data_IF_821740147305
#
_entry.id   IF_821740147305
#
_cell.length_a   1.000
_cell.length_b   1.000
_cell.length_c   1.000
_cell.angle_alpha   90.00
_cell.angle_beta   90.00
_cell.angle_gamma   90.00
#
_symmetry.space_group_name_H-M   'P 1'
#
loop_
_entity.id
_entity.type
_entity.pdbx_description
1 polymer ?
#
# COMPACT_ATOMS: atom_id res chain seq x y z
N UNK A 1 -2.23 11.29 22.58
CA UNK A 1 -2.16 10.11 23.97
C UNK A 1 -3.43 8.86 22.98
N UNK A 2 -4.56 10.02 23.34
CA UNK A 2 -6.01 8.59 22.73
C UNK A 2 -5.30 7.95 21.30
N UNK A 3 -5.20 8.67 20.61
CA UNK A 3 -4.70 7.92 19.02
C UNK A 3 -3.91 6.84 19.06
N UNK A 4 -2.72 7.49 19.99
CA UNK A 4 -1.79 5.85 20.09
C UNK A 4 -1.98 4.62 20.50
N UNK A 5 -2.81 4.99 21.85
CA UNK A 5 -3.45 4.10 22.50
C UNK A 5 -4.76 2.94 21.58
N UNK A 6 -5.34 4.01 20.92
CA UNK A 6 -6.28 2.77 20.02
C UNK A 6 -5.36 2.02 18.99
N UNK A 7 -4.33 2.86 18.51
CA UNK A 7 -3.19 2.11 17.61
C UNK A 7 -3.00 0.80 18.19
N UNK A 8 -2.47 0.97 19.30
CA UNK A 8 -1.92 -0.20 20.43
C UNK A 8 -2.74 -1.09 21.04
N UNK A 9 -4.34 -0.44 20.73
CA UNK A 9 -5.49 -2.01 21.39
C UNK A 9 -5.30 -2.31 19.56
N UNK A 10 -5.52 -1.96 18.34
CA UNK A 10 -5.58 -2.29 17.34
C UNK A 10 -4.65 -3.21 16.90
N UNK A 11 -3.94 -3.10 17.20
CA UNK A 11 -2.14 -4.10 16.80
C UNK A 11 -2.52 -5.34 18.08
N UNK A 12 -3.23 -5.11 19.61
CA UNK A 12 -3.20 -6.26 20.37
C UNK A 12 -4.52 -7.22 19.81
N UNK A 13 -5.52 -6.60 19.11
CA UNK A 13 -6.92 -7.22 18.75
C UNK A 13 -6.18 -7.76 17.59
N UNK A 14 -5.34 -7.70 16.81
CA UNK A 14 -4.94 -7.90 15.58
C UNK A 14 -4.55 -10.14 15.69
N UNK A 15 -4.96 -10.72 15.05
CA UNK A 15 -4.92 -11.91 14.51
C UNK A 15 -3.17 -12.27 14.20
N UNK A 16 -2.71 -11.34 13.69
CA UNK A 16 -1.55 -10.66 12.87
C UNK A 16 -1.27 -9.83 12.57
N UNK A 17 0.31 -9.76 12.35
CA UNK A 17 0.95 -8.26 12.29
C UNK A 17 2.05 -8.95 11.45
N UNK A 18 2.39 -8.32 10.03
CA UNK A 18 3.23 -8.48 9.22
C UNK A 18 4.14 -7.72 8.84
N UNK A 19 5.13 -7.52 8.98
CA UNK A 19 6.24 -6.10 8.59
C UNK A 19 6.42 -7.00 7.36
N UNK A 20 6.91 -5.65 6.36
CA UNK A 20 7.10 -5.45 5.06
C UNK A 20 8.21 -4.86 4.80
N UNK A 21 9.08 -5.04 4.50
CA UNK A 21 10.48 -4.26 3.86
C UNK A 21 10.81 -4.60 2.66
N UNK A 22 11.88 -3.49 1.93
CA UNK A 22 12.54 -3.87 1.18
C UNK A 22 14.14 -4.29 1.17
N UNK A 23 14.98 -3.73 0.70
CA UNK A 23 16.58 -4.61 0.85
C UNK A 23 16.77 -4.08 2.06
N UNK A 24 16.69 -2.69 2.58
CA UNK A 24 17.82 -2.26 3.46
C UNK A 24 17.17 -2.94 5.23
N UNK A 25 15.97 -3.12 4.68
CA UNK A 25 15.43 -4.43 5.88
C UNK A 25 16.06 -5.58 6.21
N UNK A 26 16.69 -6.00 5.14
CA UNK A 26 17.74 -7.54 5.16
C UNK A 26 18.65 -7.65 6.06
N UNK A 27 18.59 -7.53 7.72
CA UNK A 27 18.94 -7.12 8.94
C UNK A 27 19.02 -8.49 9.82
N UNK A 28 20.04 -9.11 9.70
CA UNK A 28 19.83 -10.19 10.87
C UNK A 28 19.10 -10.37 11.72
N UNK A 29 19.67 -9.45 12.69
CA UNK A 29 19.05 -9.01 14.20
C UNK A 29 17.11 -9.09 14.31
N UNK A 30 16.93 -8.40 12.74
CA UNK A 30 14.89 -8.72 12.97
C UNK A 30 14.58 -10.32 12.84
N UNK A 31 15.17 -10.74 11.94
CA UNK A 31 14.84 -12.45 11.71
C UNK A 31 14.69 -13.08 13.32
N UNK A 32 15.83 -12.55 14.22
CA UNK A 32 15.74 -13.45 15.76
C UNK A 32 15.08 -12.05 16.65
N UNK A 33 14.78 -11.14 16.06
CA UNK A 33 13.65 -10.40 17.08
C UNK A 33 12.46 -10.42 17.01
N UNK A 34 11.77 -11.29 15.66
CA UNK A 34 10.51 -11.71 15.62
C UNK A 34 10.44 -12.86 15.55
N UNK A 35 10.35 -13.24 16.91
CA UNK A 35 9.47 -14.29 17.02
C UNK A 35 8.37 -14.93 17.70
N UNK A 36 7.56 -14.10 18.00
CA UNK A 36 6.13 -14.30 18.78
C UNK A 36 5.34 -14.82 17.32
N UNK A 37 4.26 -15.45 18.24
CA UNK A 37 3.58 -16.40 17.23
C UNK A 37 2.23 -14.87 16.19
N UNK A 38 2.28 -13.61 16.76
CA UNK A 38 1.58 -12.97 16.37
C UNK A 38 2.10 -12.09 15.07
N UNK A 39 3.32 -11.72 15.33
CA UNK A 39 4.50 -10.53 14.17
C UNK A 39 5.11 -11.49 13.19
N UNK A 40 5.18 -11.17 11.89
CA UNK A 40 5.72 -11.64 10.87
C UNK A 40 6.65 -11.06 10.10
N UNK A 41 7.43 -11.16 9.18
CA UNK A 41 8.35 -10.32 8.49
C UNK A 41 8.32 -10.63 6.96
N UNK A 42 7.98 -9.82 6.05
CA UNK A 42 8.10 -10.26 4.69
C UNK A 42 9.38 -9.30 3.57
N UNK A 43 10.62 -10.02 4.10
CA UNK A 43 11.50 -8.62 3.47
C UNK A 43 12.85 -9.09 2.42
N UNK A 44 12.50 -8.09 1.42
CA UNK A 44 13.61 -8.20 0.05
C UNK A 44 14.91 -8.67 0.64
N UNK A 45 15.22 -10.04 0.08
CA UNK A 45 16.51 -10.11 0.37
C UNK A 45 17.81 -9.36 -0.72
N UNK A 46 18.69 -8.49 -0.16
CA UNK A 46 19.47 -7.75 -0.88
C UNK A 46 20.81 -8.26 -0.72
N UNK A 47 21.36 -9.01 0.35
CA UNK A 47 22.06 -9.96 0.82
C UNK A 47 22.07 -11.47 0.43
N UNK A 48 23.66 -12.10 -0.31
CA UNK A 48 23.66 -13.64 -0.21
C UNK A 48 24.34 -14.17 1.11
N UNK A 49 22.72 -14.84 1.65
CA UNK A 49 23.25 -15.07 3.33
C UNK A 49 23.86 -16.33 3.56
N UNK A 50 24.60 -17.04 4.55
CA UNK A 50 25.11 -17.90 4.60
C UNK A 50 24.21 -18.92 5.63
N UNK A 51 24.09 -20.06 5.12
CA UNK A 51 23.11 -20.79 5.58
C UNK A 51 24.05 -21.74 6.66
N UNK A 52 23.38 -22.46 7.58
CA UNK A 52 23.81 -23.25 8.44
C UNK A 52 25.20 -24.37 8.11
N UNK A 53 24.51 -24.65 7.16
CA UNK A 53 25.17 -26.04 6.22
C UNK A 53 26.24 -25.91 5.22
N UNK A 54 26.73 -24.72 5.67
CA UNK A 54 27.53 -23.84 4.99
C UNK A 54 27.66 -23.48 3.67
N UNK A 55 26.62 -23.48 3.25
CA UNK A 55 26.06 -23.35 1.70
C UNK A 55 25.54 -21.59 1.72
N UNK A 56 24.98 -21.33 0.61
CA UNK A 56 25.06 -19.66 0.18
C UNK A 56 23.38 -19.97 0.01
N UNK A 57 22.48 -19.03 -0.04
CA UNK A 57 20.71 -18.80 -0.06
C UNK A 57 20.79 -18.72 -1.41
N UNK A 58 21.81 -18.01 -2.09
CA UNK A 58 20.85 -17.72 -3.79
C UNK A 58 21.13 -19.08 -4.11
N UNK A 59 22.59 -19.74 -4.48
CA UNK A 59 22.41 -21.32 -4.82
C UNK A 59 21.41 -22.06 -4.60
N UNK A 60 21.29 -22.19 -2.87
CA UNK A 60 20.67 -23.22 -2.81
C UNK A 60 19.38 -23.24 -2.90
N UNK A 61 18.83 -21.61 -3.55
CA UNK A 61 17.32 -21.56 -3.90
C UNK A 61 17.23 -22.07 -5.15
N UNK A 62 18.31 -21.25 -6.02
CA UNK A 62 18.70 -21.69 -7.79
C UNK A 62 18.33 -23.24 -7.70
N UNK A 63 18.58 -24.28 -6.80
CA UNK A 63 18.71 -25.60 -7.14
C UNK A 63 17.53 -26.38 -6.58
N UNK A 64 16.23 -25.62 -6.13
CA UNK A 64 14.98 -25.79 -6.13
C UNK A 64 14.33 -26.01 -7.19
N UNK A 65 13.55 -27.22 -7.75
CA UNK A 65 12.34 -27.27 -8.71
C UNK A 65 11.56 -26.08 -8.31
N UNK A 66 10.66 -25.67 -9.49
CA UNK A 66 10.08 -25.04 -9.80
C UNK A 66 8.54 -25.38 -9.17
N UNK A 67 8.12 -24.59 -8.46
CA UNK A 67 6.94 -25.37 -8.04
C UNK A 67 5.70 -24.98 -8.46
N UNK A 68 5.88 -23.29 -9.40
CA UNK A 68 4.72 -22.93 -10.07
C UNK A 68 5.13 -21.77 -11.03
N UNK A 69 4.14 -21.36 -11.38
CA UNK A 69 4.42 -19.99 -12.29
C UNK A 69 3.20 -19.30 -12.71
N UNK A 70 3.21 -18.01 -12.43
CA UNK A 70 1.76 -17.11 -13.15
C UNK A 70 2.63 -15.87 -13.81
N UNK A 71 1.44 -15.05 -14.41
CA UNK A 71 1.56 -14.57 -15.69
C UNK A 71 1.40 -13.11 -15.24
N UNK A 72 2.14 -11.72 -15.32
CA UNK A 72 1.71 -10.60 -15.00
C UNK A 72 1.96 -9.73 -16.48
N UNK A 73 0.83 -8.81 -16.60
CA UNK A 73 1.00 -8.05 -17.98
C UNK A 73 1.68 -6.72 -17.25
N UNK A 74 3.19 -6.65 -17.83
CA UNK A 74 3.86 -5.31 -17.54
C UNK A 74 3.39 -4.06 -18.49
N UNK A 75 2.65 -2.98 -17.89
CA UNK A 75 2.59 -1.84 -18.40
C UNK A 75 4.04 -1.07 -18.99
N UNK A 76 4.08 -0.32 -20.04
CA UNK A 76 4.85 0.14 -20.80
C UNK A 76 5.45 1.57 -20.03
N UNK A 77 7.01 2.17 -19.95
CA UNK A 77 6.97 3.13 -18.64
C UNK A 77 8.19 3.65 -19.34
N UNK A 78 8.15 4.80 -20.41
CA UNK A 78 8.65 5.77 -21.17
C UNK A 78 9.72 6.45 -20.18
N UNK A 79 9.54 6.64 -18.91
CA UNK A 79 10.57 7.24 -17.95
C UNK A 79 11.64 6.45 -17.98
N UNK A 80 11.38 5.04 -17.54
CA UNK A 80 12.87 3.97 -17.27
C UNK A 80 12.46 3.34 -18.59
N UNK A 81 12.27 3.57 -20.03
CA UNK A 81 12.78 2.49 -20.93
C UNK A 81 12.41 1.34 -20.79
N UNK A 82 11.14 1.42 -20.04
CA UNK A 82 10.76 -0.45 -20.35
C UNK A 82 9.67 -0.38 -21.12
N UNK A 83 9.53 -1.73 -22.04
CA UNK A 83 9.15 -2.07 -22.69
C UNK A 83 7.26 -3.08 -22.35
N UNK A 84 5.83 -2.85 -22.49
CA UNK A 84 5.09 -3.79 -22.28
C UNK A 84 5.41 -5.56 -22.33
N UNK A 85 4.78 -6.00 -21.28
CA UNK A 85 5.28 -7.44 -21.98
C UNK A 85 4.03 -8.23 -20.88
N UNK A 86 3.89 -9.34 -21.57
CA UNK A 86 3.68 -10.15 -20.54
C UNK A 86 4.88 -10.94 -19.78
N UNK A 87 4.47 -11.38 -18.56
CA UNK A 87 5.73 -11.52 -18.13
C UNK A 87 5.47 -13.04 -16.86
N UNK A 88 5.91 -14.17 -17.57
CA UNK A 88 5.83 -15.50 -16.64
C UNK A 88 6.61 -15.59 -15.76
N UNK A 89 6.52 -15.74 -14.62
CA UNK A 89 7.54 -15.42 -13.24
C UNK A 89 7.61 -16.99 -12.84
N UNK A 90 8.36 -17.96 -12.54
CA UNK A 90 8.50 -18.93 -11.92
C UNK A 90 9.09 -18.76 -10.80
N UNK A 91 8.05 -19.42 -9.64
CA UNK A 91 8.06 -19.40 -8.46
C UNK A 91 8.77 -20.43 -8.17
N UNK A 92 9.94 -20.26 -6.58
CA UNK A 92 10.83 -21.70 -5.72
C UNK A 92 10.36 -21.44 -3.89
N UNK A 93 9.95 -21.96 -3.87
CA UNK A 93 10.82 -21.50 -2.15
C UNK A 93 11.31 -22.99 -1.24
N UNK A 94 12.11 -22.30 -0.10
CA UNK A 94 12.83 -23.05 0.49
C UNK A 94 12.70 -22.68 2.10
N UNK A 95 12.83 -23.26 3.13
CA UNK A 95 13.10 -23.49 4.61
C UNK A 95 14.13 -23.56 4.46
N UNK A 96 14.90 -22.54 5.22
CA UNK A 96 16.60 -22.19 5.44
C UNK A 96 16.90 -22.12 6.71
N UNK A 97 17.99 -22.90 7.05
CA UNK A 97 18.39 -22.23 8.53
C UNK A 97 19.79 -21.43 8.72
N UNK A 98 19.15 -19.78 8.48
CA UNK A 98 20.74 -18.61 8.24
C UNK A 98 21.34 -18.54 9.31
N UNK A 99 22.48 -18.40 9.13
CA UNK A 99 23.42 -18.39 9.98
C UNK A 99 23.60 -16.95 10.08
N UNK A 100 24.13 -16.51 11.63
CA UNK A 100 24.42 -15.16 11.52
C UNK A 100 25.90 -14.69 10.89
N UNK A 101 25.74 -13.71 10.56
CA UNK A 101 27.09 -13.05 10.26
C UNK A 101 28.18 -13.14 11.07
N UNK A 102 29.49 -13.46 10.23
CA UNK A 102 30.46 -13.44 11.26
C UNK A 102 30.84 -12.24 11.78
N UNK A 103 30.62 -10.66 11.41
CA UNK A 103 31.06 -9.29 11.70
C UNK A 103 29.99 -8.85 12.07
N UNK A 104 28.92 -9.59 12.94
CA UNK A 104 27.54 -9.14 13.11
C UNK A 104 27.82 -8.14 14.76
N UNK A 105 27.44 -7.39 14.96
CA UNK A 105 28.20 -6.43 16.25
C UNK A 105 27.31 -7.25 17.67
N UNK A 106 26.15 -7.98 17.46
CA UNK A 106 25.47 -8.60 18.66
C UNK A 106 25.65 -10.09 18.75
N UNK A 107 27.28 -10.65 19.56
CA UNK A 107 27.30 -11.93 19.35
C UNK A 107 26.00 -12.70 20.40
N UNK A 108 25.20 -11.95 21.32
CA UNK A 108 24.74 -12.73 22.15
C UNK A 108 23.23 -13.37 21.16
N UNK A 109 23.35 -12.55 20.11
CA UNK A 109 22.04 -13.70 19.40
C UNK A 109 22.00 -14.44 18.86
N UNK A 110 20.82 -15.47 18.95
CA UNK A 110 21.24 -16.58 18.12
C UNK A 110 22.13 -17.08 17.43
N UNK A 111 22.61 -17.81 16.99
CA UNK A 111 23.74 -18.59 16.48
C UNK A 111 23.04 -18.68 14.61
N UNK A 112 21.97 -19.25 14.73
CA UNK A 112 20.84 -19.59 13.43
C UNK A 112 19.43 -19.09 13.69
N UNK A 113 19.27 -19.15 12.76
CA UNK A 113 17.31 -18.97 12.44
C UNK A 113 16.76 -19.47 11.50
N UNK A 114 15.60 -20.02 11.66
CA UNK A 114 15.10 -20.91 10.97
C UNK A 114 13.95 -19.71 9.94
N UNK A 115 14.13 -19.79 8.43
CA UNK A 115 12.84 -18.75 7.84
C UNK A 115 12.46 -20.11 6.92
N UNK A 116 11.35 -18.83 5.73
CA UNK A 116 10.87 -19.28 4.47
C UNK A 116 11.47 -18.54 3.72
N UNK A 117 12.24 -18.73 2.58
CA UNK A 117 12.34 -18.46 1.43
C UNK A 117 11.82 -18.47 0.61
N UNK A 118 11.01 -17.49 -0.88
CA UNK A 118 10.36 -17.58 -1.92
C UNK A 118 11.16 -16.59 -2.88
N UNK A 119 10.96 -17.22 -3.84
CA UNK A 119 12.18 -16.21 -5.24
C UNK A 119 10.88 -16.82 -6.39
N UNK A 120 10.71 -15.60 -6.97
CA UNK A 120 9.70 -15.28 -7.97
C UNK A 120 10.70 -14.47 -9.34
N UNK A 121 10.69 -15.32 -9.93
CA UNK A 121 12.14 -14.86 -11.19
C UNK A 121 11.21 -15.01 -12.78
N UNK A 122 11.55 -14.38 -13.49
CA UNK A 122 10.65 -13.74 -14.73
C UNK A 122 11.65 -15.05 -15.63
N UNK A 123 11.27 -15.77 -16.13
CA UNK A 123 11.53 -16.91 -17.43
C UNK A 123 11.49 -15.98 -18.76
N UNK A 124 12.31 -16.53 -19.33
CA UNK A 124 12.94 -15.76 -20.85
C UNK A 124 13.33 -14.27 -21.34
N UNK A 125 13.62 -13.46 -19.96
CA UNK A 125 13.63 -12.15 -20.12
C UNK A 125 15.16 -11.57 -19.60
N UNK A 126 15.91 -11.33 -20.09
CA UNK A 126 17.52 -10.82 -19.37
C UNK A 126 17.40 -9.06 -19.48
N UNK A 127 16.36 -8.59 -19.79
CA UNK A 127 16.80 -6.97 -19.67
C UNK A 127 17.22 -6.69 -18.46
N UNK A 128 17.32 -5.47 -18.08
CA UNK A 128 17.79 -4.51 -16.74
C UNK A 128 16.91 -4.54 -15.77
N UNK A 129 15.47 -4.19 -16.53
CA UNK A 129 14.32 -4.64 -15.26
C UNK A 129 13.67 -6.15 -15.47
N UNK A 130 14.18 -7.02 -15.38
CA UNK A 130 13.99 -8.32 -15.27
C UNK A 130 13.32 -8.46 -13.97
N UNK A 131 12.21 -9.41 -13.48
CA UNK A 131 11.82 -9.57 -12.44
C UNK A 131 12.06 -10.51 -11.58
N UNK A 132 13.05 -10.46 -10.56
CA UNK A 132 13.89 -11.37 -9.48
C UNK A 132 13.45 -10.64 -8.39
N UNK A 133 12.31 -10.91 -7.30
CA UNK A 133 12.32 -11.00 -5.77
C UNK A 133 13.14 -11.92 -5.28
N UNK A 134 13.38 -12.11 -4.22
CA UNK A 134 14.04 -13.13 -3.23
C UNK A 134 13.23 -12.56 -2.06
N UNK A 135 12.61 -13.09 -1.27
CA UNK A 135 11.58 -12.79 0.05
C UNK A 135 11.73 -13.42 1.03
N UNK A 136 12.13 -12.91 2.17
CA UNK A 136 12.05 -14.04 3.37
C UNK A 136 11.49 -13.67 3.87
N UNK A 137 10.71 -14.73 5.04
CA UNK A 137 9.63 -14.34 5.72
C UNK A 137 9.61 -15.71 6.91
N UNK A 138 8.98 -15.63 8.07
CA UNK A 138 8.74 -15.83 9.22
C UNK A 138 7.30 -16.63 9.09
N UNK A 139 6.46 -16.09 8.18
CA UNK A 139 5.50 -17.18 7.58
C UNK A 139 6.01 -18.36 7.50
N UNK A 140 5.09 -19.62 7.78
CA UNK A 140 5.53 -20.81 6.78
C UNK A 140 5.36 -20.71 5.33
N UNK A 141 5.86 -21.48 4.28
CA UNK A 141 5.47 -21.87 3.24
C UNK A 141 5.81 -23.24 2.76
N UNK A 142 4.89 -24.30 2.59
CA UNK A 142 4.98 -25.29 2.63
C UNK A 142 3.94 -25.36 1.28
N UNK A 143 3.77 -24.73 0.26
CA UNK A 143 3.01 -25.00 -0.92
C UNK A 143 3.11 -23.87 -1.98
N UNK A 144 3.11 -23.83 -3.27
CA UNK A 144 2.64 -22.61 -4.38
C UNK A 144 1.95 -21.24 -3.56
N UNK A 145 1.01 -22.05 -3.12
CA UNK A 145 -0.13 -21.25 -2.87
C UNK A 145 0.26 -20.12 -1.80
N UNK A 146 1.20 -21.05 -0.80
CA UNK A 146 1.68 -20.02 0.25
C UNK A 146 2.84 -19.59 -0.09
N UNK A 147 3.45 -19.66 -1.12
CA UNK A 147 4.78 -18.68 -1.69
C UNK A 147 3.71 -17.41 -2.62
N UNK A 148 2.44 -17.54 -3.28
CA UNK A 148 2.21 -16.83 -3.61
C UNK A 148 1.28 -15.94 -2.91
N UNK A 149 0.88 -16.27 -1.82
CA UNK A 149 0.25 -15.61 -0.43
C UNK A 149 1.27 -14.75 0.37
N UNK A 150 2.55 -14.90 0.34
CA UNK A 150 3.82 -13.93 0.18
C UNK A 150 4.63 -12.71 -0.49
N UNK A 151 4.45 -13.33 -2.07
CA UNK A 151 4.40 -12.55 -3.06
C UNK A 151 3.21 -11.24 -2.79
N UNK A 152 2.16 -11.66 -2.50
CA UNK A 152 1.00 -10.87 -2.98
C UNK A 152 1.56 -9.75 -1.49
N UNK A 153 1.53 -10.26 -0.18
CA UNK A 153 1.75 -9.43 1.07
C UNK A 153 2.87 -8.32 -0.04
N UNK A 154 4.30 -8.64 -0.39
CA UNK A 154 5.27 -7.73 -0.79
C UNK A 154 5.05 -6.94 -1.85
N UNK A 155 3.52 -7.41 -2.27
CA UNK A 155 3.44 -6.18 -3.54
C UNK A 155 2.51 -5.05 -2.58
N UNK A 156 2.08 -5.07 -1.81
CA UNK A 156 1.67 -4.15 -0.70
C UNK A 156 2.50 -3.42 -0.41
N UNK A 157 4.32 -3.20 -0.26
CA UNK A 157 5.04 -2.78 0.31
C UNK A 157 4.84 -1.47 -0.45
N UNK A 158 4.69 -1.39 -1.92
CA UNK A 158 4.74 -0.17 -2.41
C UNK A 158 3.46 0.78 -2.07
N UNK A 159 2.23 0.45 -1.13
CA UNK A 159 1.47 2.02 -0.86
C UNK A 159 3.00 2.82 0.83
N UNK A 160 3.95 2.79 0.65
CA UNK A 160 4.40 3.11 1.90
C UNK A 160 5.24 4.68 0.76
N UNK A 161 5.44 4.12 -0.43
CA UNK A 161 5.96 4.64 -1.52
C UNK A 161 5.03 5.69 -1.89
N UNK A 162 3.78 5.34 -2.13
CA UNK A 162 2.67 6.24 -2.41
C UNK A 162 2.08 7.25 -0.94
N UNK A 163 2.31 6.71 -0.49
CA UNK A 163 2.01 7.96 0.48
C UNK A 163 3.34 8.80 0.73
N UNK A 164 4.44 8.87 0.54
CA UNK A 164 5.17 9.55 0.64
C UNK A 164 5.59 10.23 -0.56
N UNK A 165 4.55 10.03 -1.21
CA UNK A 165 4.88 10.27 -2.99
C UNK A 165 3.80 11.43 -3.30
N UNK A 166 2.57 11.31 -2.10
CA UNK A 166 1.60 12.12 -1.90
C UNK A 166 1.80 13.62 -1.21
N UNK A 167 2.56 13.02 0.13
CA UNK A 167 2.92 14.17 1.29
C UNK A 167 3.86 14.73 0.55
N UNK A 168 4.97 14.37 -0.23
CA UNK A 168 5.99 15.17 -0.83
C UNK A 168 5.13 16.10 -2.13
N UNK A 169 6.01 16.50 -3.27
CA UNK A 169 5.59 17.53 -3.91
C UNK A 169 4.68 17.31 -4.70
N UNK A 170 4.57 16.16 -5.17
CA UNK A 170 3.21 15.51 -5.95
C UNK A 170 2.09 15.31 -5.37
N UNK A 171 1.69 15.75 -4.05
CA UNK A 171 0.27 16.00 -3.36
C UNK A 171 0.23 17.16 -2.53
N UNK A 172 0.98 17.11 -1.58
CA UNK A 172 0.87 18.24 -0.60
C UNK A 172 2.38 19.45 -0.72
N UNK A 173 2.40 18.54 -1.51
CA UNK A 173 4.24 19.79 -1.50
C UNK A 173 5.00 20.16 -0.40
N UNK A 174 5.08 19.14 0.98
CA UNK A 174 5.88 18.94 2.36
C UNK A 174 6.72 19.88 2.40
N UNK A 175 7.73 19.36 1.06
CA UNK A 175 8.90 19.89 0.94
C UNK A 175 9.15 21.42 0.30
N UNK A 176 8.29 22.03 0.13
CA UNK A 176 7.87 23.35 -0.23
C UNK A 176 7.47 24.64 0.66
N UNK A 177 7.12 24.01 2.17
CA UNK A 177 6.76 24.79 3.29
C UNK A 177 7.75 25.89 3.77
N UNK A 178 7.32 27.15 3.72
CA UNK A 178 8.57 27.84 4.38
C UNK A 178 7.92 27.84 6.07
N UNK A 179 7.76 27.11 6.88
CA UNK A 179 7.56 26.60 8.02
C UNK A 179 9.19 26.74 8.88
N UNK A 180 9.36 27.90 9.70
CA UNK A 180 10.69 28.00 9.88
C UNK A 180 11.19 26.57 11.12
N UNK A 181 10.33 26.49 11.75
CA UNK A 181 10.29 25.33 13.65
C UNK A 181 10.08 24.11 12.56
N UNK A 182 11.25 23.17 12.98
CA UNK A 182 11.22 21.98 13.03
C UNK A 182 9.68 20.92 13.69
N UNK A 183 8.84 21.82 14.58
CA UNK A 183 7.85 21.66 15.34
C UNK A 183 6.72 22.03 14.50
N UNK A 184 6.43 22.77 13.90
CA UNK A 184 5.14 23.78 13.09
C UNK A 184 5.82 22.78 11.86
N UNK A 185 6.44 22.14 11.22
CA UNK A 185 6.75 20.99 10.25
C UNK A 185 5.97 19.74 10.61
N UNK A 186 6.77 19.40 12.01
CA UNK A 186 6.01 18.13 12.01
C UNK A 186 4.30 18.08 12.19
N UNK A 187 3.55 19.34 12.82
CA UNK A 187 2.39 19.22 12.95
C UNK A 187 1.71 19.36 11.79
N UNK A 188 1.79 20.17 10.65
CA UNK A 188 2.07 20.26 9.38
C UNK A 188 2.01 18.98 9.08
N UNK A 189 3.03 17.99 9.18
CA UNK A 189 2.80 16.18 8.63
C UNK A 189 1.63 15.74 8.73
N UNK A 190 1.47 15.49 10.37
CA UNK A 190 1.04 15.13 10.72
C UNK A 190 -0.70 15.27 10.22
N UNK A 191 -1.37 16.46 9.86
CA UNK A 191 -2.38 16.94 9.41
C UNK A 191 -2.18 16.31 7.77
N UNK A 192 -1.18 16.80 7.13
CA UNK A 192 -1.11 16.07 5.59
C UNK A 192 -1.19 14.98 5.33
N UNK A 193 -0.62 14.06 6.38
CA UNK A 193 -0.71 12.30 6.92
C UNK A 193 -2.59 11.68 6.56
N UNK A 194 -2.81 12.66 7.64
CA UNK A 194 -4.42 12.47 7.23
C UNK A 194 -5.26 12.33 6.06
N UNK A 195 -5.04 13.51 5.53
CA UNK A 195 -5.30 13.82 4.37
C UNK A 195 -5.14 12.65 2.95
N UNK A 196 -3.44 12.13 3.15
CA UNK A 196 -3.20 11.29 2.39
C UNK A 196 -3.72 9.52 2.38
N UNK A 197 -3.91 9.29 4.03
CA UNK A 197 -4.76 8.30 4.42
C UNK A 197 -5.94 8.31 3.70
N UNK A 198 -7.02 9.04 3.79
CA UNK A 198 -8.23 9.47 2.86
C UNK A 198 -7.85 9.10 1.52
N UNK A 199 -7.32 9.36 0.68
CA UNK A 199 -6.55 9.43 -0.76
C UNK A 199 -6.33 8.10 -0.89
N UNK A 200 -5.40 7.22 0.17
CA UNK A 200 -4.97 5.89 0.11
C UNK A 200 -6.35 4.99 0.55
N UNK A 201 -7.24 5.18 1.12
CA UNK A 201 -8.72 4.88 1.60
C UNK A 201 -8.86 4.36 0.36
N UNK A 202 -9.57 5.95 -0.41
CA UNK A 202 -10.18 5.93 -1.98
C UNK A 202 -9.33 4.63 -2.58
N UNK A 203 -8.31 4.88 -2.83
CA UNK A 203 -7.22 4.31 -3.85
C UNK A 203 -7.95 2.65 -3.61
N UNK A 204 -7.88 2.08 -2.78
CA UNK A 204 -7.69 0.58 -1.95
C UNK A 204 -9.55 0.70 -1.89
N UNK A 205 -10.35 1.34 -1.77
CA UNK A 205 -12.09 0.99 -1.70
C UNK A 205 -12.55 0.17 -2.58
N UNK A 206 -13.16 -0.64 -2.02
CA UNK A 206 -13.69 -2.02 -2.51
C UNK A 206 -15.52 -1.60 -2.11
N UNK A 207 -16.49 -2.16 -3.06
CA UNK A 207 -17.69 -1.84 -3.16
C UNK A 207 -18.36 -2.69 -1.65
N UNK A 208 -18.03 -3.46 -0.58
CA UNK A 208 -18.09 -4.10 0.48
C UNK A 208 -17.96 -2.71 1.82
N UNK A 209 -16.78 -1.97 1.19
CA UNK A 209 -16.76 -1.14 2.73
C UNK A 209 -17.52 0.22 2.52
N UNK A 210 -18.28 0.41 3.52
CA UNK A 210 -18.92 2.01 4.10
C UNK A 210 -18.01 3.11 3.92
N UNK A 211 -18.62 4.01 3.28
CA UNK A 211 -18.18 5.21 2.74
C UNK A 211 -17.91 5.74 4.43
N UNK A 212 -18.69 5.74 5.61
CA UNK A 212 -18.04 5.96 6.95
C UNK A 212 -17.00 5.92 7.35
N UNK A 213 -15.90 4.73 6.82
CA UNK A 213 -14.51 4.98 7.00
C UNK A 213 -13.68 5.67 6.79
N UNK A 214 -14.38 6.20 5.56
CA UNK A 214 -13.50 7.67 5.26
C UNK A 214 -14.11 8.98 5.22
N UNK A 215 -15.50 9.27 5.40
CA UNK A 215 -16.06 10.41 5.53
C UNK A 215 -17.17 10.46 6.52
N UNK A 216 -17.10 11.53 7.03
CA UNK A 216 -18.28 11.82 8.43
C UNK A 216 -19.99 11.40 7.64
N UNK A 217 -20.97 11.52 8.47
CA UNK A 217 -22.17 11.36 8.03
C UNK A 217 -22.41 12.53 7.19
N UNK A 218 -22.52 14.02 7.47
CA UNK A 218 -22.84 15.24 7.06
C UNK A 218 -21.85 15.04 5.31
N UNK A 219 -20.47 14.40 5.29
CA UNK A 219 -19.77 14.63 3.91
C UNK A 219 -20.48 13.62 2.97
N UNK A 220 -20.83 12.38 3.73
CA UNK A 220 -21.69 11.42 2.79
C UNK A 220 -22.77 12.53 1.99
N UNK A 221 -23.95 13.12 3.21
CA UNK A 221 -24.89 13.97 3.22
C UNK A 221 -24.76 14.25 1.04
N UNK A 222 -23.21 15.27 1.57
CA UNK A 222 -23.15 16.23 0.40
C UNK A 222 -23.06 15.33 -0.78
N UNK A 223 -21.96 14.32 -0.46
CA UNK A 223 -21.49 13.63 -1.69
C UNK A 223 -23.04 12.81 -2.32
N UNK A 224 -23.99 12.66 -1.83
CA UNK A 224 -25.25 12.10 -2.14
C UNK A 224 -26.01 13.40 -3.26
N UNK A 225 -25.82 14.51 -2.70
CA UNK A 225 -26.56 15.85 -3.36
C UNK A 225 -25.49 15.74 -4.78
N UNK A 226 -24.00 16.12 -4.46
CA UNK A 226 -23.11 15.58 -5.21
C UNK A 226 -23.05 14.67 -6.64
N UNK A 227 -23.50 13.83 -6.05
CA UNK A 227 -23.55 12.71 -7.47
C UNK A 227 -24.39 12.67 -8.53
N UNK A 228 -25.87 13.40 -8.26
CA UNK A 228 -26.33 13.81 -9.49
C UNK A 228 -26.36 15.12 -10.26
N UNK A 229 -25.34 16.03 -9.51
CA UNK A 229 -24.63 16.69 -10.40
C UNK A 229 -23.26 16.18 -11.01
N UNK A 230 -22.53 15.77 -10.70
CA UNK A 230 -21.62 14.74 -11.76
C UNK A 230 -22.18 13.60 -12.48
N UNK A 231 -23.17 12.97 -11.96
CA UNK A 231 -23.58 12.31 -13.55
C UNK A 231 -23.91 12.51 -14.25
N UNK A 232 -23.68 12.07 -15.25
CA UNK A 232 -23.69 12.17 -16.93
C UNK A 232 -25.32 11.93 -17.46
N UNK A 233 -25.61 12.56 -18.66
CA UNK A 233 -26.48 12.32 -19.25
C UNK A 233 -26.69 10.90 -19.36
N UNK A 234 -25.94 10.17 -20.10
CA UNK A 234 -25.79 8.90 -20.00
C UNK A 234 -25.55 7.43 -19.46
N UNK A 235 -26.07 6.18 -19.17
CA UNK A 235 -26.19 5.08 -18.16
C UNK A 235 -24.40 5.22 -17.95
N UNK A 236 -23.47 5.17 -19.24
CA UNK A 236 -22.04 5.42 -19.00
C UNK A 236 -21.54 6.07 -17.97
N UNK A 237 -21.83 7.11 -17.98
CA UNK A 237 -21.78 7.93 -17.34
C UNK A 237 -22.36 8.44 -15.91
N UNK A 238 -23.20 7.38 -15.41
CA UNK A 238 -23.70 7.21 -14.12
C UNK A 238 -22.69 6.51 -12.85
N UNK A 239 -23.40 6.55 -12.11
CA UNK A 239 -22.43 5.95 -10.89
C UNK A 239 -22.58 4.56 -10.75
N UNK A 240 -22.13 3.69 -11.01
CA UNK A 240 -22.52 2.48 -11.02
C UNK A 240 -22.28 1.22 -9.73
N UNK A 241 -22.11 2.24 -8.55
CA UNK A 241 -21.70 1.79 -7.30
C UNK A 241 -22.44 1.48 -6.62
N UNK A 242 -22.70 1.30 -5.57
CA UNK A 242 -23.91 0.25 -4.76
C UNK A 242 -23.84 2.38 -3.43
N UNK A 243 -25.05 2.71 -3.61
CA UNK A 243 -25.11 4.01 -2.65
C UNK A 243 -24.43 3.71 -1.15
N UNK A 244 -23.61 5.08 -0.85
CA UNK A 244 -23.07 4.58 0.68
C UNK A 244 -21.94 3.58 0.83
N UNK A 245 -21.16 3.07 -0.91
CA UNK A 245 -19.69 2.52 -0.38
C UNK A 245 -19.19 3.21 -0.86
N UNK A 246 -17.73 2.83 0.07
CA UNK A 246 -16.59 3.89 -0.06
C UNK A 246 -16.30 3.97 -1.74
N UNK A 247 -16.43 3.03 -2.46
CA UNK A 247 -16.08 2.68 -3.99
C UNK A 247 -17.20 3.87 -4.71
N UNK A 248 -18.05 3.85 -4.38
CA UNK A 248 -19.16 4.82 -4.73
C UNK A 248 -18.94 6.37 -4.65
N UNK A 249 -18.50 6.47 -3.00
CA UNK A 249 -17.86 7.85 -2.82
C UNK A 249 -16.48 7.78 -3.72
N UNK A 250 -15.67 7.18 -3.98
CA UNK A 250 -14.28 7.28 -4.28
C UNK A 250 -15.21 7.66 -6.34
N UNK A 251 -15.81 7.46 -6.78
CA UNK A 251 -16.37 7.63 -8.22
C UNK A 251 -16.78 9.35 -7.93
N UNK A 252 -17.23 9.51 -7.02
CA UNK A 252 -17.90 11.25 -7.05
C UNK A 252 -17.01 11.84 -6.52
N UNK A 253 -15.86 12.14 -6.27
CA UNK A 253 -14.28 12.30 -5.61
C UNK A 253 -13.65 12.26 -6.51
N UNK A 254 -13.60 11.28 -7.59
CA UNK A 254 -12.69 10.69 -9.06
C UNK A 254 -13.56 12.28 -9.77
N UNK A 255 -14.91 12.11 -9.98
CA UNK A 255 -15.46 13.25 -11.15
C UNK A 255 -14.68 14.56 -10.61
N UNK A 256 -15.47 14.99 -9.48
CA UNK A 256 -14.86 16.30 -8.88
C UNK A 256 -13.46 16.39 -9.36
N UNK A 257 -12.53 15.69 -8.73
CA UNK A 257 -11.02 15.20 -9.14
C UNK A 257 -10.70 16.12 -11.11
N UNK A 258 -11.95 15.97 -11.75
CA UNK A 258 -11.56 16.00 -13.13
C UNK A 258 -11.70 14.72 -14.13
N UNK A 259 -11.49 13.47 -13.31
CA UNK A 259 -12.22 11.74 -14.01
C UNK A 259 -12.98 12.00 -14.92
N UNK A 260 -13.04 11.96 -15.81
CA UNK A 260 -14.34 11.33 -17.05
C UNK A 260 -15.30 10.40 -16.78
N UNK A 261 -14.92 9.10 -15.81
CA UNK A 261 -16.29 8.50 -15.61
C UNK A 261 -15.98 7.32 -16.62
N UNK A 262 -15.12 7.11 -17.68
CA UNK A 262 -15.39 6.51 -18.42
C UNK A 262 -14.68 4.94 -18.18
N UNK A 263 -16.01 3.90 -18.26
CA UNK A 263 -15.07 2.46 -17.88
C UNK A 263 -13.82 1.87 -19.24
N UNK A 264 -13.78 2.76 -20.67
CA UNK A 264 -12.75 2.41 -21.04
C UNK A 264 -11.15 3.62 -20.43
N UNK A 265 -11.46 4.16 -19.76
CA UNK A 265 -10.28 4.87 -19.28
C UNK A 265 -9.68 4.49 -17.93
N UNK A 266 -8.14 4.61 -17.70
CA UNK A 266 -7.58 4.44 -16.60
C UNK A 266 -8.07 4.97 -15.53
N UNK A 267 -8.34 3.70 -14.34
CA UNK A 267 -8.74 3.97 -13.26
C UNK A 267 -8.11 5.20 -12.38
N UNK A 268 -8.72 6.17 -11.67
CA UNK A 268 -8.76 7.43 -11.33
C UNK A 268 -7.41 7.29 -10.30
N UNK A 269 -6.03 7.79 -10.69
CA UNK A 269 -5.19 7.41 -9.99
C UNK A 269 -5.18 8.64 -8.63
N UNK A 270 -4.11 8.61 -8.11
CA UNK A 270 -3.74 8.93 -6.72
C UNK A 270 -4.27 10.58 -6.56
N UNK A 271 -3.31 11.08 -7.42
CA UNK A 271 -3.84 12.52 -7.97
C UNK A 271 -5.01 13.08 -8.17
N UNK A 272 -5.52 12.53 -9.14
CA UNK A 272 -6.63 12.96 -9.29
C UNK A 272 -8.08 12.92 -7.94
N UNK A 273 -7.44 11.70 -7.65
CA UNK A 273 -8.68 11.47 -6.00
C UNK A 273 -8.28 12.47 -4.72
N UNK A 274 -6.60 12.78 -4.78
CA UNK A 274 -6.09 14.13 -3.61
C UNK A 274 -6.92 15.36 -4.31
N UNK A 275 -6.97 15.89 -5.83
CA UNK A 275 -7.46 16.97 -6.32
C UNK A 275 -9.67 17.01 -5.88
N UNK A 276 -9.70 16.24 -5.71
CA UNK A 276 -11.01 15.75 -6.14
C UNK A 276 -11.50 15.93 -4.30
N UNK A 277 -10.64 15.67 -3.45
CA UNK A 277 -10.78 15.63 -2.37
C UNK A 277 -10.68 16.99 -1.72
N UNK A 278 -9.90 17.92 -2.22
CA UNK A 278 -9.30 19.21 -2.10
C UNK A 278 -10.39 20.02 -2.22
N UNK A 279 -11.19 19.81 -3.73
CA UNK A 279 -12.42 20.39 -4.16
C UNK A 279 -13.15 19.97 -3.24
N UNK A 280 -13.94 18.79 -3.08
CA UNK A 280 -14.76 18.74 -2.00
C UNK A 280 -14.65 19.13 -0.97
N UNK A 281 -13.84 19.09 -0.26
CA UNK A 281 -13.83 19.86 0.98
C UNK A 281 -14.15 21.23 0.99
N UNK A 282 -13.55 22.05 -0.29
CA UNK A 282 -14.01 23.13 -0.57
C UNK A 282 -15.52 23.34 -0.61
N UNK A 283 -16.16 22.43 -1.59
CA UNK A 283 -17.52 22.48 -1.51
C UNK A 283 -18.68 21.90 -0.21
N UNK A 284 -18.11 21.03 0.23
CA UNK A 284 -18.50 20.76 1.57
C UNK A 284 -18.49 21.97 2.72
N UNK A 285 -17.65 22.46 2.75
CA UNK A 285 -17.77 24.08 3.47
C UNK A 285 -18.51 25.02 3.18
N UNK A 286 -18.82 25.59 2.01
CA UNK A 286 -19.83 26.13 1.47
C UNK A 286 -21.06 25.67 1.95
N UNK A 287 -21.68 23.70 1.38
CA UNK A 287 -22.69 23.52 1.81
C UNK A 287 -22.98 23.71 3.19
N UNK A 288 -22.53 23.82 3.99
CA UNK A 288 -22.29 23.60 5.36
C UNK A 288 -22.43 24.88 6.16
N UNK A 289 -22.16 25.87 5.39
CA UNK A 289 -22.26 27.34 5.63
C UNK A 289 -23.61 27.50 5.33
N UNK A 290 -24.31 27.43 4.37
CA UNK A 290 -25.59 27.50 3.45
C UNK A 290 -26.77 26.70 4.58
N UNK A 291 -26.76 25.45 5.07
CA UNK A 291 -27.38 24.86 5.53
C UNK A 291 -27.19 25.51 6.80
N UNK A 292 -26.01 25.97 7.76
CA UNK A 292 -26.47 26.28 8.72
C UNK A 292 -27.53 28.21 8.75
N UNK A 293 -27.26 28.74 7.46
CA UNK A 293 -27.91 30.04 7.68
C UNK A 293 -29.60 29.34 7.19
N UNK A 294 -30.17 28.72 6.53
CA UNK A 294 -31.43 27.84 6.52
C UNK A 294 -32.28 27.72 8.05
N UNK A 295 -30.84 27.05 9.10
CA UNK A 295 -31.46 26.92 10.32
C UNK A 295 -32.20 28.06 11.44
N UNK A 296 -30.65 29.10 11.34
CA UNK A 296 -31.23 30.51 11.89
C UNK A 296 -32.09 31.22 11.65
N UNK A 297 -32.98 31.20 9.67
CA UNK A 297 -34.14 31.47 9.91
C UNK A 297 -35.47 30.95 9.76
N UNK A 298 -35.46 29.75 10.10
CA UNK A 298 -36.28 28.58 10.23
C UNK A 298 -36.77 28.54 11.99
N UNK A 299 -35.90 29.14 12.97
CA UNK A 299 -36.31 29.76 14.06
C UNK A 299 -36.69 31.19 14.62
N UNK A 300 -36.97 32.08 14.08
CA UNK A 300 -37.41 33.42 14.79
C UNK A 300 -39.13 33.39 13.48
#
# INVERSE_FOLDING_TARGET
>A
MKACQNIQLKFQQARSITFVEDRDGDIYEQFVSVLNTKSHLVIRIGKDRKLADGGKLFSSLGEQPCCGSYVIDIGAERRKKRSSRKATVEVRYKRVLLKRPADNYNKTMAAEVQMYVVEAVEKQYDGKDKICWRLITSHEVNSFEDALHIINIYRKRWYIEQLFRLLKKQGFAMEETQLETGWAIRKLCVLGLNTVIRVMQLMQATEEENASVVFTNEEQQCLQHLNTKYEGATDKLKNPHKPKSLLWSKWIIARIGGWKGCSSQRPPGPITLKRGLDNFMQIFAGWEMAKNVYIDVGTQ
#
